data_IF_795224127809
#
_entry.id   IF_795224127809
#
_cell.length_a   1.000
_cell.length_b   1.000
_cell.length_c   1.000
_cell.angle_alpha   90.00
_cell.angle_beta   90.00
_cell.angle_gamma   90.00
#
_symmetry.space_group_name_H-M   'P 1'
#
loop_
_entity.id
_entity.type
_entity.pdbx_description
1 polymer ?
#
# COMPACT_ATOMS: atom_id res chain seq x y z
N UNK A 1 6.05 1.69 0.47
CA UNK A 1 7.41 1.45 0.98
C UNK A 1 8.35 2.39 1.63
N UNK A 2 7.32 3.07 2.79
CA UNK A 2 8.17 4.51 3.25
C UNK A 2 8.66 3.80 5.01
N UNK A 3 8.80 2.73 5.35
CA UNK A 3 9.31 2.38 6.37
C UNK A 3 10.81 2.33 6.16
N UNK A 4 11.34 1.44 5.19
CA UNK A 4 12.95 1.69 5.13
C UNK A 4 13.22 3.11 4.61
N UNK A 5 12.95 3.66 4.21
CA UNK A 5 13.36 5.48 3.84
C UNK A 5 13.27 6.53 5.46
N UNK A 6 12.60 5.83 6.34
CA UNK A 6 12.71 6.16 7.53
C UNK A 6 14.31 6.09 8.69
N UNK A 7 14.88 4.78 8.02
CA UNK A 7 16.10 4.19 8.35
C UNK A 7 17.27 4.34 7.75
N UNK A 8 16.85 4.82 6.61
CA UNK A 8 18.37 4.84 5.69
C UNK A 8 18.87 6.72 5.63
N UNK A 9 20.24 6.45 5.78
CA UNK A 9 20.57 7.90 6.25
C UNK A 9 21.17 8.38 4.81
N UNK A 10 21.27 9.77 4.57
CA UNK A 10 21.21 10.00 3.61
C UNK A 10 22.67 9.61 2.16
N UNK A 11 23.31 8.94 2.71
CA UNK A 11 24.44 8.44 1.71
C UNK A 11 23.62 6.59 1.59
N UNK A 12 22.74 6.85 1.71
CA UNK A 12 21.80 5.21 1.35
C UNK A 12 22.84 4.06 1.50
N UNK A 13 23.82 4.17 2.86
CA UNK A 13 24.69 2.80 2.86
C UNK A 13 24.54 1.97 3.90
N UNK A 14 23.30 2.46 5.16
CA UNK A 14 23.36 1.44 5.72
C UNK A 14 21.49 0.72 5.72
N UNK A 15 21.39 0.54 4.63
CA UNK A 15 19.90 0.08 4.48
C UNK A 15 19.39 -1.18 4.77
N UNK A 16 20.65 -2.23 4.81
CA UNK A 16 21.00 -3.38 5.35
C UNK A 16 20.97 -4.00 7.10
N UNK A 17 21.44 -3.02 7.19
CA UNK A 17 21.54 -3.14 8.81
C UNK A 17 20.17 -3.25 9.72
N UNK A 18 18.93 -2.59 9.68
CA UNK A 18 17.70 -2.80 10.38
C UNK A 18 16.59 -3.31 9.43
N UNK A 19 16.97 -4.19 8.10
CA UNK A 19 16.13 -4.68 7.83
C UNK A 19 15.46 -5.64 8.42
N UNK A 20 16.13 -6.69 9.25
CA UNK A 20 15.47 -7.67 9.82
C UNK A 20 14.56 -7.22 11.01
N UNK A 21 14.78 -5.90 11.78
CA UNK A 21 13.95 -5.34 12.79
C UNK A 21 12.49 -4.85 11.76
N UNK A 22 12.86 -4.16 10.92
CA UNK A 22 11.50 -3.46 10.21
C UNK A 22 10.71 -4.46 9.24
N UNK A 23 11.51 -6.22 9.16
CA UNK A 23 10.44 -6.74 8.45
C UNK A 23 10.00 -7.72 9.50
N UNK A 24 10.46 -7.89 11.19
CA UNK A 24 9.49 -7.93 12.36
C UNK A 24 8.21 -7.14 12.02
N UNK A 25 8.59 -6.17 12.76
CA UNK A 25 7.78 -4.66 12.64
C UNK A 25 6.09 -5.20 11.69
N UNK A 26 7.01 -5.30 10.29
CA UNK A 26 5.73 -5.47 9.64
C UNK A 26 4.91 -6.54 9.67
N UNK A 27 5.83 -8.09 10.23
CA UNK A 27 4.66 -8.80 10.46
C UNK A 27 4.13 -8.98 11.77
N UNK A 28 4.48 -7.76 12.73
CA UNK A 28 3.49 -7.69 14.09
C UNK A 28 2.82 -6.90 13.66
N UNK A 29 2.75 -6.00 12.46
CA UNK A 29 1.79 -4.42 12.29
C UNK A 29 0.28 -5.52 11.45
N UNK A 30 -1.27 -4.87 12.08
CA UNK A 30 -2.13 -5.35 11.39
C UNK A 30 -2.25 -4.46 9.95
N UNK A 31 -2.88 -5.48 9.13
CA UNK A 31 -3.18 -5.06 8.15
C UNK A 31 -4.65 -4.54 7.27
N UNK A 32 -4.18 -3.50 7.18
CA UNK A 32 -6.31 -2.48 7.11
C UNK A 32 -6.68 -3.22 6.09
N UNK A 33 -6.17 -4.10 4.82
CA UNK A 33 -7.23 -4.67 3.93
C UNK A 33 -7.53 -6.01 4.20
N UNK A 34 -6.67 -7.06 5.31
CA UNK A 34 -6.87 -8.34 5.31
C UNK A 34 -7.53 -8.00 7.36
N UNK A 35 -6.94 -6.65 7.80
CA UNK A 35 -7.59 -7.11 9.46
C UNK A 35 -7.05 -7.79 10.66
N UNK A 36 -5.41 -8.30 10.09
CA UNK A 36 -4.82 -8.96 11.17
C UNK A 36 -3.27 -8.46 10.91
N UNK A 37 -2.55 -9.51 11.38
CA UNK A 37 -1.00 -9.09 11.62
C UNK A 37 -0.01 -10.50 10.38
N UNK A 38 0.17 -10.30 9.84
CA UNK A 38 1.18 -11.68 9.10
C UNK A 38 1.26 -12.36 10.10
N UNK A 39 1.72 -12.67 11.05
CA UNK A 39 2.15 -13.39 12.50
C UNK A 39 0.84 -14.27 12.57
N UNK A 40 -0.35 -13.77 13.25
CA UNK A 40 -1.48 -14.37 13.17
C UNK A 40 -2.17 -15.19 11.92
N UNK A 41 -1.80 -14.30 10.65
CA UNK A 41 -2.36 -15.07 9.62
C UNK A 41 -1.56 -16.72 9.75
N UNK A 42 -0.12 -16.39 9.49
CA UNK A 42 1.12 -17.52 9.55
C UNK A 42 0.70 -18.53 10.23
N UNK A 43 0.75 -17.97 11.87
CA UNK A 43 1.29 -18.70 12.59
C UNK A 43 0.02 -18.94 13.34
N UNK A 44 -1.05 -18.56 13.16
CA UNK A 44 -2.55 -18.88 13.91
C UNK A 44 -2.38 -18.02 15.46
N UNK A 45 -1.32 -17.61 16.20
CA UNK A 45 -1.63 -16.92 17.24
C UNK A 45 -0.42 -15.47 16.92
N UNK A 46 -0.34 -14.41 17.26
CA UNK A 46 0.79 -13.44 17.89
C UNK A 46 1.77 -13.96 18.14
N UNK A 47 3.22 -13.14 17.40
CA UNK A 47 4.24 -13.52 18.24
C UNK A 47 4.61 -12.68 19.34
N UNK A 48 5.43 -12.96 20.28
CA UNK A 48 5.85 -12.20 21.93
C UNK A 48 6.66 -10.78 21.50
N UNK A 49 6.06 -9.98 21.68
CA UNK A 49 6.76 -8.53 21.55
C UNK A 49 7.78 -8.43 22.87
N UNK A 50 8.71 -7.89 22.45
CA UNK A 50 9.50 -7.59 23.74
C UNK A 50 9.01 -7.08 24.53
N UNK A 51 8.43 -5.92 24.35
CA UNK A 51 7.25 -5.10 26.12
C UNK A 51 7.03 -6.37 26.77
N UNK A 52 6.40 -7.57 26.02
CA UNK A 52 5.35 -8.38 26.75
C UNK A 52 6.22 -9.26 27.81
N UNK A 53 7.49 -9.99 26.61
CA UNK A 53 8.11 -10.75 27.76
C UNK A 53 8.92 -9.82 29.08
N UNK A 54 9.29 -8.69 28.86
CA UNK A 54 9.50 -7.74 29.75
C UNK A 54 8.25 -7.62 31.06
N UNK A 55 7.76 -7.29 30.48
CA UNK A 55 6.20 -6.90 31.26
C UNK A 55 5.45 -8.15 31.83
N UNK A 56 5.51 -9.50 31.24
CA UNK A 56 4.78 -10.08 31.05
C UNK A 56 3.16 -10.01 30.58
N UNK A 57 2.79 -11.00 29.96
CA UNK A 57 1.17 -10.85 29.70
C UNK A 57 0.50 -10.89 30.54
N UNK A 58 -0.80 -10.42 30.68
CA UNK A 58 -2.51 -10.70 31.19
C UNK A 58 -3.01 -11.84 30.87
N UNK A 59 -2.23 -12.44 29.89
CA UNK A 59 -3.35 -13.49 29.22
C UNK A 59 -2.61 -14.81 29.43
N UNK A 60 -2.99 -15.31 30.48
CA UNK A 60 -2.68 -16.56 30.96
C UNK A 60 -3.65 -17.34 30.01
N UNK A 61 -3.01 -18.36 29.41
CA UNK A 61 -3.19 -19.48 28.05
C UNK A 61 -3.38 -20.68 28.59
N UNK A 62 -5.08 -20.51 29.06
CA UNK A 62 -5.56 -21.75 30.04
C UNK A 62 -5.45 -23.22 29.40
N UNK A 63 -4.88 -23.47 28.12
CA UNK A 63 -4.67 -24.80 27.66
C UNK A 63 -4.63 -26.02 28.91
N UNK A 64 -5.50 -25.93 28.95
CA UNK A 64 -5.38 -27.78 30.01
C UNK A 64 -4.63 -28.98 29.45
N UNK A 65 -4.62 -28.99 28.14
CA UNK A 65 -3.51 -30.19 27.23
C UNK A 65 -3.29 -29.61 26.09
N UNK A 66 -2.25 -30.34 25.38
CA UNK A 66 -1.58 -30.27 24.21
C UNK A 66 -2.23 -30.58 22.81
N UNK A 67 -4.02 -31.25 23.29
CA UNK A 67 -4.67 -31.62 22.18
C UNK A 67 -5.79 -30.48 22.14
N UNK A 68 -6.22 -30.04 23.40
CA UNK A 68 -7.18 -28.41 23.24
C UNK A 68 -6.04 -27.51 22.36
N UNK A 69 -5.15 -27.61 22.83
CA UNK A 69 -3.39 -26.12 22.18
C UNK A 69 -4.24 -26.49 20.72
N UNK A 70 -4.13 -27.75 20.20
CA UNK A 70 -3.85 -28.10 18.35
C UNK A 70 -5.03 -27.78 17.66
N UNK A 71 -6.02 -28.06 18.66
CA UNK A 71 -7.43 -28.26 17.93
C UNK A 71 -8.06 -26.71 18.12
N UNK A 72 -7.11 -25.74 18.97
CA UNK A 72 -7.54 -24.24 19.18
C UNK A 72 -6.48 -23.24 18.13
N UNK A 73 -5.62 -23.65 17.93
CA UNK A 73 -4.59 -23.08 16.75
C UNK A 73 -5.51 -23.53 15.88
N UNK A 74 -5.51 -24.44 14.82
CA UNK A 74 -6.38 -25.30 13.69
C UNK A 74 -7.16 -24.25 13.65
N UNK A 75 -8.30 -23.97 14.82
CA UNK A 75 -9.49 -23.22 14.34
C UNK A 75 -8.90 -21.86 14.20
N UNK A 76 -8.35 -21.50 15.20
CA UNK A 76 -7.85 -19.82 14.77
C UNK A 76 -6.96 -19.42 13.89
N UNK A 77 -6.22 -20.51 13.34
CA UNK A 77 -5.51 -20.07 11.95
C UNK A 77 -7.08 -20.06 10.60
N UNK A 78 -7.83 -21.31 10.87
CA UNK A 78 -8.54 -21.18 9.49
C UNK A 78 -9.85 -19.89 9.72
N UNK A 79 -10.31 -19.87 10.97
CA UNK A 79 -11.06 -18.70 11.25
C UNK A 79 -10.35 -17.15 10.88
N UNK A 80 -9.03 -17.08 10.98
CA UNK A 80 -8.50 -15.19 10.87
C UNK A 80 -8.37 -16.12 9.35
N UNK A 81 -7.81 -16.55 8.42
CA UNK A 81 -7.99 -16.72 6.95
C UNK A 81 -9.20 -16.37 6.23
N UNK A 82 -10.66 -17.23 6.97
CA UNK A 82 -11.95 -16.50 6.36
C UNK A 82 -12.14 -15.67 6.28
N UNK A 83 -11.78 -14.67 7.60
CA UNK A 83 -12.33 -13.69 7.54
C UNK A 83 -11.53 -12.50 6.88
N UNK A 84 -10.15 -12.91 6.77
CA UNK A 84 -8.93 -11.59 5.79
C UNK A 84 -9.40 -11.84 4.41
N UNK A 85 -10.30 -13.59 4.35
CA UNK A 85 -9.99 -13.44 2.78
C UNK A 85 -11.99 -12.80 2.33
N UNK A 86 -12.97 -12.61 3.26
CA UNK A 86 -13.66 -12.18 2.72
C UNK A 86 -13.67 -10.57 2.81
N UNK A 87 -13.09 -10.18 4.20
CA UNK A 87 -12.34 -8.96 3.80
C UNK A 87 -11.22 -8.15 3.09
N UNK A 88 -10.43 -9.23 1.99
CA UNK A 88 -10.02 -9.15 0.89
C UNK A 88 -10.73 -8.57 -0.28
N UNK A 89 -11.65 -9.70 -0.39
CA UNK A 89 -12.71 -9.64 -1.59
C UNK A 89 -13.37 -8.35 -1.54
N UNK A 90 -13.62 -7.80 -0.52
CA UNK A 90 -14.70 -6.60 -0.32
C UNK A 90 -13.83 -5.31 -0.65
N UNK A 91 -12.81 -5.48 -0.06
CA UNK A 91 -11.42 -4.29 -0.03
C UNK A 91 -11.47 -4.33 -1.80
N UNK A 92 -10.97 -5.40 -2.49
CA UNK A 92 -10.49 -5.35 -3.73
C UNK A 92 -11.52 -4.79 -4.54
N UNK A 93 -13.07 -5.04 -4.52
CA UNK A 93 -13.84 -4.75 -5.36
C UNK A 93 -14.05 -3.76 -5.01
N UNK A 94 -13.81 -3.10 -4.19
CA UNK A 94 -13.98 -1.06 -3.46
C UNK A 94 -12.92 -0.59 -4.30
N UNK A 95 -11.58 -1.33 -4.17
CA UNK A 95 -10.52 -0.57 -4.96
C UNK A 95 -10.27 -0.62 -6.70
N UNK A 96 -11.01 -1.47 -6.55
CA UNK A 96 -11.45 -1.53 -8.04
C UNK A 96 -12.26 -0.67 -8.75
N UNK A 97 -13.79 -0.60 -8.01
CA UNK A 97 -14.23 0.49 -8.25
C UNK A 97 -13.99 2.13 -8.24
N UNK A 98 -13.25 2.05 -7.22
CA UNK A 98 -12.14 3.55 -6.92
C UNK A 98 -11.45 3.73 -8.22
N UNK A 99 -10.72 2.74 -8.33
CA UNK A 99 -9.67 3.22 -9.57
C UNK A 99 -10.35 3.00 -10.71
N UNK A 100 -11.19 2.28 -11.28
CA UNK A 100 -12.55 2.32 -12.53
C UNK A 100 -12.88 3.88 -12.61
N UNK A 101 -13.43 4.70 -11.42
CA UNK A 101 -13.79 5.71 -11.60
C UNK A 101 -12.99 6.79 -11.89
N UNK A 102 -11.59 6.51 -11.87
CA UNK A 102 -10.64 7.02 -11.76
C UNK A 102 -9.87 7.32 -13.26
N UNK A 103 -9.99 5.87 -14.08
CA UNK A 103 -9.40 6.08 -14.78
C UNK A 103 -10.11 6.66 -15.96
N UNK A 104 -9.61 7.90 -16.68
CA UNK A 104 -10.46 8.45 -17.87
C UNK A 104 -9.74 7.45 -19.21
N UNK A 105 -10.85 7.20 -19.72
CA UNK A 105 -10.90 6.32 -21.10
C UNK A 105 -10.44 6.77 -22.08
N UNK A 106 -9.36 7.23 -22.41
CA UNK A 106 -8.52 8.01 -23.49
C UNK A 106 -8.63 6.94 -24.66
N UNK A 107 -9.63 7.89 -25.78
CA UNK A 107 -9.98 7.42 -26.81
C UNK A 107 -8.67 7.70 -27.98
N UNK A 108 -7.88 6.92 -27.84
CA UNK A 108 -7.10 7.26 -29.73
C UNK A 108 -7.50 7.34 -31.14
N UNK A 109 -6.68 8.16 -31.61
CA UNK A 109 -7.18 8.16 -33.58
C UNK A 109 -6.10 8.12 -34.01
N UNK A 110 -6.62 6.88 -35.07
CA UNK A 110 -4.99 6.68 -36.14
C UNK A 110 -4.24 8.24 -36.46
N UNK A 111 -3.04 7.70 -36.07
CA UNK A 111 -2.12 8.83 -35.98
C UNK A 111 -1.33 9.71 -34.55
N UNK A 112 -2.31 8.88 -33.40
CA UNK A 112 -2.27 9.38 -32.12
C UNK A 112 -0.63 8.76 -31.88
N UNK A 113 0.64 9.35 -31.26
CA UNK A 113 1.65 8.52 -30.61
C UNK A 113 1.37 8.01 -29.51
N UNK A 114 1.61 6.17 -29.86
CA UNK A 114 1.22 5.36 -28.80
C UNK A 114 2.74 4.50 -28.79
N UNK A 115 3.82 5.01 -28.13
CA UNK A 115 4.98 4.53 -28.49
C UNK A 115 5.16 3.86 -27.05
N UNK A 116 6.26 2.42 -27.13
CA UNK A 116 7.03 2.04 -26.18
C UNK A 116 7.55 2.95 -25.36
N UNK A 117 8.07 2.84 -23.91
CA UNK A 117 8.54 3.59 -22.87
C UNK A 117 9.97 4.04 -23.45
N UNK A 118 10.26 4.61 -24.55
CA UNK A 118 11.48 4.95 -25.34
C UNK A 118 12.62 5.61 -23.96
N UNK A 119 12.46 5.73 -23.06
CA UNK A 119 12.92 6.32 -21.91
C UNK A 119 13.58 7.52 -21.77
N UNK A 120 12.65 8.25 -22.40
CA UNK A 120 12.51 9.54 -22.48
C UNK A 120 12.34 10.20 -21.50
N UNK A 121 12.45 11.50 -21.34
CA UNK A 121 12.56 12.59 -20.26
C UNK A 121 10.71 12.15 -19.54
N UNK A 122 10.55 11.63 -18.21
CA UNK A 122 8.86 11.94 -18.01
C UNK A 122 8.79 12.78 -16.67
N UNK A 123 7.91 13.61 -16.51
CA UNK A 123 7.29 14.43 -15.85
C UNK A 123 6.19 13.32 -14.79
N UNK A 124 6.05 13.80 -13.48
CA UNK A 124 5.41 12.98 -12.14
C UNK A 124 3.97 14.23 -12.18
N UNK A 125 2.87 13.67 -12.03
CA UNK A 125 1.73 14.08 -11.59
C UNK A 125 1.57 14.91 -10.35
N UNK A 126 1.73 15.82 -9.52
CA UNK A 126 1.37 15.76 -8.20
C UNK A 126 -0.25 15.58 -7.53
N UNK A 127 -0.98 15.61 -8.10
CA UNK A 127 -2.31 14.75 -7.42
C UNK A 127 -2.03 13.43 -7.77
N UNK A 128 -1.88 12.73 -8.94
CA UNK A 128 -2.45 11.28 -9.07
C UNK A 128 -0.81 10.29 -9.08
N UNK A 129 -0.17 10.87 -9.22
CA UNK A 129 1.50 10.45 -8.66
C UNK A 129 1.95 9.70 -9.93
N UNK A 130 1.32 9.54 -11.09
CA UNK A 130 2.00 8.97 -12.06
C UNK A 130 2.57 9.65 -12.98
N UNK A 131 3.63 8.43 -14.04
CA UNK A 131 4.41 9.56 -14.45
C UNK A 131 4.17 9.51 -15.86
N UNK A 132 4.13 10.03 -16.49
CA UNK A 132 4.21 11.14 -17.78
C UNK A 132 5.21 11.20 -18.50
N UNK A 133 5.33 11.00 -20.15
CA UNK A 133 6.20 11.30 -21.39
C UNK A 133 5.81 12.44 -21.36
N UNK A 134 7.42 13.31 -21.43
CA UNK A 134 6.96 15.04 -21.49
C UNK A 134 6.46 14.91 -23.12
N UNK A 135 6.41 14.26 -24.09
CA UNK A 135 6.14 14.38 -25.38
C UNK A 135 4.75 13.89 -25.60
N UNK A 136 4.31 13.21 -24.78
CA UNK A 136 2.51 12.89 -24.68
C UNK A 136 1.99 13.78 -24.24
N UNK A 137 1.93 14.27 -23.26
CA UNK A 137 1.33 15.74 -22.59
C UNK A 137 1.69 17.09 -23.32
N UNK A 138 2.63 17.39 -24.43
CA UNK A 138 2.69 18.34 -24.80
C UNK A 138 3.89 19.39 -24.09
N UNK A 139 4.44 18.76 -23.45
CA UNK A 139 5.67 19.94 -22.95
C UNK A 139 6.48 19.07 -23.22
N UNK A 140 7.71 20.46 -23.34
CA UNK A 140 9.27 20.55 -24.01
C UNK A 140 9.86 20.06 -22.66
N UNK A 141 11.48 19.74 -22.93
CA UNK A 141 12.64 19.10 -22.39
C UNK A 141 13.01 20.60 -21.52
N UNK A 142 13.09 21.71 -22.26
CA UNK A 142 13.36 22.89 -21.64
C UNK A 142 12.40 23.41 -20.92
N UNK A 143 11.01 23.26 -20.79
CA UNK A 143 10.28 23.70 -19.86
C UNK A 143 9.86 23.09 -18.74
N UNK A 144 10.66 21.72 -18.28
CA UNK A 144 10.35 21.22 -17.06
C UNK A 144 11.29 21.34 -16.39
N UNK A 145 12.34 21.98 -16.39
CA UNK A 145 13.40 22.66 -14.97
C UNK A 145 12.59 23.80 -14.63
N UNK A 146 11.50 24.40 -15.09
CA UNK A 146 10.77 25.81 -14.48
C UNK A 146 9.40 25.00 -13.87
N UNK A 147 8.98 23.87 -14.08
CA UNK A 147 7.71 22.83 -13.50
C UNK A 147 7.54 22.81 -12.34
N UNK A 148 7.34 23.39 -11.39
CA UNK A 148 7.71 22.97 -9.50
C UNK A 148 6.08 22.25 -9.14
N UNK A 149 4.84 22.30 -10.03
CA UNK A 149 4.16 21.27 -9.44
C UNK A 149 2.88 21.27 -11.03
N UNK A 150 3.06 19.79 -11.54
CA UNK A 150 2.59 19.31 -12.48
C UNK A 150 1.03 18.66 -12.64
N UNK A 151 -0.05 19.04 -12.60
CA UNK A 151 -1.13 18.51 -13.26
C UNK A 151 -1.33 17.94 -14.43
N UNK A 152 -1.41 16.52 -14.34
CA UNK A 152 -2.00 15.82 -15.59
C UNK A 152 -3.41 16.27 -16.11
N UNK A 153 -3.32 16.00 -17.09
CA UNK A 153 -4.98 16.30 -18.29
C UNK A 153 -5.73 15.27 -17.77
N UNK A 154 -5.73 14.49 -16.82
CA UNK A 154 -6.85 13.24 -16.34
C UNK A 154 -7.43 14.07 -14.97
N UNK A 155 -6.02 14.62 -13.95
CA UNK A 155 -6.26 15.15 -12.60
C UNK A 155 -7.03 16.49 -13.02
N UNK A 156 -7.05 17.42 -14.09
CA UNK A 156 -7.29 18.42 -14.51
C UNK A 156 -9.07 18.72 -14.61
N UNK A 157 -9.12 17.20 -15.68
CA UNK A 157 -10.82 16.78 -15.83
C UNK A 157 -11.72 16.73 -14.34
N UNK A 158 -10.73 15.81 -13.40
CA UNK A 158 -11.60 15.41 -12.38
C UNK A 158 -11.80 16.05 -11.39
N UNK A 159 -11.06 17.25 -11.02
CA UNK A 159 -11.26 18.38 -10.32
C UNK A 159 -12.54 19.11 -10.33
N UNK A 160 -12.74 19.68 -11.66
CA UNK A 160 -13.94 19.97 -12.69
C UNK A 160 -15.66 18.80 -12.11
N UNK A 161 -15.22 18.27 -11.14
CA UNK A 161 -16.43 17.39 -11.79
C UNK A 161 -16.95 16.66 -9.94
N UNK A 162 -16.49 16.91 -9.41
CA UNK A 162 -16.56 16.57 -7.86
C UNK A 162 -16.85 17.63 -6.94
N UNK A 163 -17.79 17.20 -6.34
CA UNK A 163 -18.32 18.32 -5.35
C UNK A 163 -17.45 18.55 -4.49
N UNK A 164 -17.19 19.67 -3.30
CA UNK A 164 -16.68 20.25 -2.65
C UNK A 164 -16.37 18.97 -1.23
N UNK A 165 -15.40 18.22 -1.26
CA UNK A 165 -14.83 17.46 -0.45
C UNK A 165 -14.95 18.32 1.20
N UNK A 166 -16.77 17.87 2.19
CA UNK A 166 -17.04 18.00 3.03
C UNK A 166 -15.69 17.34 4.08
N UNK A 167 -14.56 17.86 4.84
CA UNK A 167 -14.25 17.24 5.51
C UNK A 167 -14.67 17.22 6.60
N UNK A 168 -15.44 16.52 7.00
CA UNK A 168 -16.18 16.28 8.15
C UNK A 168 -14.94 15.99 9.34
N UNK A 169 -15.07 17.02 10.53
CA UNK A 169 -14.80 16.94 11.96
C UNK A 169 -14.87 15.81 12.33
#
# INVERSE_FOLDING_TARGET
MDAVRCFVDQQQDSWDEHLAQLAGALRASVNRSTGYTPNKLMLGRETNQPAELMFGTTEDHKYTGTEEYIIGLEKAMKTSHEIAWKTLKTTQARMKKDYDLRVLERQYAPGDLVGPDTGETMIQCDQCKEWFHLTCVGISVSEVDEINIYTCPNCSLIDRQLPPVTTGT
#
